data_IF_968509005420
#
_entry.id   IF_968509005420
#
_cell.length_a   1.000
_cell.length_b   1.000
_cell.length_c   1.000
_cell.angle_alpha   90.00
_cell.angle_beta   90.00
_cell.angle_gamma   90.00
#
_symmetry.space_group_name_H-M   'P 1'
#
loop_
_entity.id
_entity.type
_entity.pdbx_description
1 polymer ?
#
# COMPACT_ATOMS: atom_id res chain seq x y z
N UNK A 1 -21.61 -70.11 47.93
CA UNK A 1 -20.88 -69.57 47.72
C UNK A 1 -21.11 -68.39 46.27
N UNK A 2 -21.39 -67.50 46.31
CA UNK A 2 -22.26 -66.17 45.48
C UNK A 2 -20.67 -65.14 45.01
N UNK A 3 -20.42 -65.45 43.83
CA UNK A 3 -19.32 -64.59 43.18
C UNK A 3 -20.07 -63.03 43.21
N UNK A 4 -19.82 -62.02 43.94
CA UNK A 4 -20.61 -60.85 43.09
C UNK A 4 -19.04 -60.16 42.31
N UNK A 5 -20.12 -59.52 41.23
CA UNK A 5 -18.68 -58.85 39.90
C UNK A 5 -19.05 -57.31 40.64
N UNK A 6 -18.00 -56.96 40.41
CA UNK A 6 -17.67 -55.55 40.82
C UNK A 6 -17.76 -54.95 39.43
N UNK A 7 -18.87 -54.00 38.85
CA UNK A 7 -18.87 -53.29 37.68
C UNK A 7 -18.16 -51.82 37.98
N UNK A 8 -16.54 -51.87 37.45
CA UNK A 8 -16.09 -50.38 37.58
C UNK A 8 -16.69 -49.69 36.49
N UNK A 9 -17.77 -48.41 36.77
CA UNK A 9 -17.71 -47.34 35.92
C UNK A 9 -16.86 -46.69 35.98
N UNK A 10 -16.22 -46.42 34.93
CA UNK A 10 -14.75 -45.51 34.31
C UNK A 10 -15.80 -44.32 33.68
N UNK A 11 -16.10 -43.09 34.53
CA UNK A 11 -16.79 -41.53 34.59
C UNK A 11 -15.40 -40.95 33.42
N UNK A 12 -15.37 -41.04 31.78
CA UNK A 12 -14.38 -40.08 31.24
C UNK A 12 -15.28 -38.80 31.45
N UNK A 13 -14.50 -37.66 32.37
CA UNK A 13 -14.48 -36.40 32.45
C UNK A 13 -13.83 -35.44 30.86
N UNK A 14 -14.46 -35.41 29.83
CA UNK A 14 -13.93 -34.97 28.43
C UNK A 14 -14.28 -33.55 28.95
N UNK A 15 -12.92 -32.77 29.33
CA UNK A 15 -12.40 -31.61 29.42
C UNK A 15 -12.73 -30.98 28.09
N UNK A 16 -13.75 -30.75 27.75
CA UNK A 16 -14.22 -29.46 27.08
C UNK A 16 -13.13 -28.01 27.11
N UNK A 17 -11.67 -28.40 26.16
CA UNK A 17 -11.33 -27.06 26.29
C UNK A 17 -12.10 -25.89 24.68
N UNK A 18 -12.54 -25.46 25.05
CA UNK A 18 -13.15 -24.26 24.20
C UNK A 18 -12.34 -23.75 23.88
N UNK A 19 -12.17 -23.80 22.55
CA UNK A 19 -11.19 -22.80 21.80
C UNK A 19 -12.32 -21.62 21.45
N UNK A 20 -11.76 -20.60 22.16
CA UNK A 20 -12.39 -19.17 22.08
C UNK A 20 -12.04 -18.93 21.05
N UNK A 21 -12.72 -18.95 19.65
CA UNK A 21 -12.55 -17.96 18.61
C UNK A 21 -12.37 -16.92 19.20
N UNK A 22 -10.97 -16.09 18.26
CA UNK A 22 -10.70 -14.97 18.84
C UNK A 22 -12.03 -14.22 18.06
N UNK A 23 -12.52 -12.96 18.49
CA UNK A 23 -13.09 -11.76 18.21
C UNK A 23 -13.57 -11.76 16.98
N UNK A 24 -14.75 -11.91 16.06
CA UNK A 24 -14.67 -11.40 14.70
C UNK A 24 -14.05 -9.88 14.79
N UNK A 25 -13.16 -9.65 13.85
CA UNK A 25 -13.35 -8.11 13.89
C UNK A 25 -14.46 -7.78 13.51
N UNK A 26 -14.96 -7.01 14.65
CA UNK A 26 -16.02 -6.11 14.31
C UNK A 26 -16.19 -5.03 13.22
N UNK A 27 -16.32 -4.41 12.14
CA UNK A 27 -16.42 -3.98 11.10
C UNK A 27 -17.02 -2.44 11.87
N UNK A 28 -16.07 -1.53 12.49
CA UNK A 28 -16.91 -0.28 12.56
C UNK A 28 -16.94 -0.12 10.87
N UNK A 29 -18.14 0.47 10.59
CA UNK A 29 -18.72 0.93 9.85
C UNK A 29 -17.66 1.83 9.19
N UNK A 30 -17.74 2.64 8.12
CA UNK A 30 -16.74 3.53 7.70
C UNK A 30 -17.66 4.58 8.82
N UNK A 31 -17.17 5.24 9.66
CA UNK A 31 -17.78 6.81 10.31
C UNK A 31 -18.79 7.00 9.35
N UNK A 32 -19.50 7.85 9.44
CA UNK A 32 -20.43 8.54 8.30
C UNK A 32 -19.36 9.79 7.78
N UNK A 33 -18.37 9.73 7.55
CA UNK A 33 -17.52 10.72 7.79
C UNK A 33 -16.24 10.32 6.92
N UNK A 34 -15.99 9.02 6.82
CA UNK A 34 -15.13 9.08 5.82
C UNK A 34 -15.68 8.58 4.35
N UNK A 35 -14.91 9.38 3.29
CA UNK A 35 -15.43 9.69 1.77
C UNK A 35 -14.72 8.92 1.36
N UNK A 36 -13.42 8.95 1.17
CA UNK A 36 -12.13 8.20 0.33
C UNK A 36 -11.21 7.19 1.18
N UNK A 37 -11.05 6.23 1.04
CA UNK A 37 -9.94 5.10 1.94
C UNK A 37 -9.10 5.17 0.78
N UNK A 38 -7.88 4.70 1.04
CA UNK A 38 -6.94 4.37 0.18
C UNK A 38 -6.05 3.30 1.10
N UNK A 39 -5.69 2.04 0.34
CA UNK A 39 -4.39 1.70 1.08
C UNK A 39 -3.07 2.04 0.19
N UNK A 40 -2.01 1.61 0.45
CA UNK A 40 -0.66 2.13 -0.24
C UNK A 40 0.50 1.25 0.56
N UNK A 41 1.56 0.43 -0.53
CA UNK A 41 2.37 -0.46 0.13
C UNK A 41 3.54 -0.36 -1.18
N UNK A 42 5.04 -0.27 -0.54
CA UNK A 42 5.92 -0.62 -1.74
C UNK A 42 6.45 -1.66 -1.42
N UNK A 43 7.87 -1.38 -2.00
CA UNK A 43 8.81 -2.76 -2.01
C UNK A 43 8.49 -4.05 -1.33
N UNK A 44 7.58 -4.10 -2.42
CA UNK A 44 7.33 -5.73 -1.52
C UNK A 44 7.32 -7.02 -2.40
N UNK A 45 7.66 -7.55 -4.08
CA UNK A 45 7.49 -7.84 -4.51
C UNK A 45 9.11 -8.95 -4.74
N UNK A 46 9.47 -9.07 -3.80
CA UNK A 46 10.86 -9.59 -3.28
C UNK A 46 10.53 -11.07 -3.90
N UNK A 47 11.95 -11.58 -4.57
CA UNK A 47 11.69 -12.89 -5.42
C UNK A 47 11.87 -14.07 -4.52
N UNK A 48 10.74 -14.93 -4.80
CA UNK A 48 10.41 -15.80 -4.25
C UNK A 48 10.76 -17.05 -4.16
N UNK A 49 11.50 -17.78 -3.11
CA UNK A 49 11.76 -18.84 -2.47
C UNK A 49 11.35 -20.19 -3.20
N UNK A 50 11.73 -21.39 -4.19
CA UNK A 50 10.51 -22.30 -4.51
C UNK A 50 9.53 -22.09 -5.06
N UNK A 51 9.45 -21.12 -5.34
CA UNK A 51 7.67 -20.31 -6.00
C UNK A 51 7.07 -19.67 -4.94
N UNK A 52 7.55 -20.18 -3.80
CA UNK A 52 6.59 -19.58 -2.34
C UNK A 52 6.90 -18.24 -1.88
N UNK A 53 5.59 -17.57 -1.55
CA UNK A 53 5.33 -16.05 -1.65
C UNK A 53 6.41 -15.64 -0.37
N UNK A 54 7.36 -14.57 -0.28
CA UNK A 54 8.43 -14.27 0.99
C UNK A 54 7.17 -14.24 2.32
N UNK A 55 7.72 -14.57 3.16
CA UNK A 55 7.10 -14.57 4.78
C UNK A 55 6.76 -13.16 5.21
N UNK A 56 7.82 -12.15 5.25
CA UNK A 56 7.14 -10.63 5.37
C UNK A 56 6.30 -10.32 4.47
N UNK A 57 6.44 -10.71 3.00
CA UNK A 57 5.51 -9.92 2.41
C UNK A 57 4.14 -10.54 2.65
N UNK A 58 3.73 -11.57 2.88
CA UNK A 58 2.19 -12.77 3.21
C UNK A 58 2.21 -11.83 4.20
N UNK A 59 2.51 -11.74 5.50
CA UNK A 59 2.14 -11.25 6.79
C UNK A 59 1.77 -9.90 6.50
N UNK A 60 2.60 -9.09 5.33
CA UNK A 60 1.73 -7.52 5.27
C UNK A 60 0.53 -7.44 4.22
N UNK A 61 0.24 -8.87 3.42
CA UNK A 61 -0.89 -8.97 2.77
C UNK A 61 -1.99 -8.92 3.75
N UNK A 62 -1.85 -10.06 4.34
CA UNK A 62 -2.91 -10.52 5.36
C UNK A 62 -3.47 -9.62 6.25
N UNK A 63 -2.26 -8.69 6.86
CA UNK A 63 -2.57 -7.67 7.52
C UNK A 63 -3.34 -6.43 7.04
N UNK A 64 -2.67 -6.21 5.40
CA UNK A 64 -3.88 -5.46 4.77
C UNK A 64 -4.93 -5.84 4.62
N UNK A 65 -5.39 -7.05 4.40
CA UNK A 65 -6.78 -7.61 4.21
C UNK A 65 -7.29 -7.57 5.22
N UNK A 66 -6.94 -7.85 6.72
CA UNK A 66 -7.51 -7.46 7.49
C UNK A 66 -7.81 -6.00 7.83
N UNK A 67 -7.25 -5.37 7.87
CA UNK A 67 -7.39 -3.67 7.95
C UNK A 67 -8.74 -3.62 6.80
N UNK A 68 -9.06 -3.83 6.03
CA UNK A 68 -9.92 -3.90 4.51
C UNK A 68 -11.00 -4.59 5.36
N UNK A 69 -11.14 -5.36 5.58
CA UNK A 69 -12.25 -5.78 6.40
C UNK A 69 -12.82 -5.40 7.52
N UNK A 70 -11.86 -4.68 8.32
CA UNK A 70 -12.46 -3.87 9.23
C UNK A 70 -12.71 -2.48 8.88
N UNK A 71 -12.21 -2.13 7.53
CA UNK A 71 -12.72 -0.51 7.26
C UNK A 71 -12.45 -0.79 6.15
N UNK A 72 -13.66 -0.87 4.91
CA UNK A 72 -13.28 -1.04 3.36
C UNK A 72 -12.48 -0.17 2.76
N UNK A 73 -11.56 0.01 1.79
CA UNK A 73 -10.56 0.94 0.99
C UNK A 73 -11.36 0.78 -0.23
N UNK A 74 -11.32 1.70 -0.47
CA UNK A 74 -11.26 2.19 -2.30
C UNK A 74 -10.48 1.81 -3.39
N UNK A 75 -9.08 2.05 -2.59
CA UNK A 75 -7.81 1.11 -3.78
C UNK A 75 -7.25 1.16 -3.06
N UNK A 76 -6.21 -0.06 -3.64
CA UNK A 76 -4.84 -0.58 -3.16
C UNK A 76 -3.68 0.25 -4.19
N UNK A 77 -3.29 1.24 -3.39
CA UNK A 77 -1.94 1.88 -4.61
C UNK A 77 -0.50 1.36 -3.71
N UNK A 78 0.18 0.52 -4.89
CA UNK A 78 1.73 0.07 -4.97
C UNK A 78 2.79 1.15 -5.78
N UNK A 79 3.05 1.19 -4.87
CA UNK A 79 4.46 2.64 -4.42
C UNK A 79 5.46 2.03 -5.41
N UNK A 80 6.22 1.57 -6.42
CA UNK A 80 6.92 1.19 -7.23
C UNK A 80 7.59 -0.38 -6.16
N UNK A 81 8.85 -0.20 -6.74
CA UNK A 81 9.26 -1.63 -6.45
C UNK A 81 8.56 -2.95 -6.02
N UNK A 82 7.62 -3.24 -7.36
CA UNK A 82 6.72 -4.20 -7.49
C UNK A 82 7.45 -5.68 -7.63
N UNK A 83 8.82 -5.82 -8.20
CA UNK A 83 9.52 -6.89 -8.18
C UNK A 83 10.90 -7.02 -8.72
N UNK A 84 11.16 -7.48 -7.14
CA UNK A 84 12.78 -7.60 -7.12
C UNK A 84 13.41 -8.67 -7.95
N UNK A 85 14.52 -8.79 -8.38
CA UNK A 85 15.41 -7.76 -7.86
C UNK A 85 15.51 -7.12 -9.07
N UNK A 86 15.30 -7.17 -10.48
CA UNK A 86 15.51 -6.02 -11.75
C UNK A 86 14.17 -6.58 -12.43
N UNK A 87 12.82 -6.29 -11.75
CA UNK A 87 11.73 -6.32 -12.38
C UNK A 87 11.13 -7.79 -12.84
N UNK A 88 10.05 -7.97 -13.91
CA UNK A 88 9.56 -9.13 -14.10
C UNK A 88 10.11 -9.53 -15.82
N UNK A 89 10.61 -10.88 -15.43
CA UNK A 89 11.20 -11.44 -16.79
C UNK A 89 10.09 -12.23 -17.35
N UNK A 90 9.96 -12.33 -18.76
CA UNK A 90 8.76 -13.27 -19.44
C UNK A 90 8.63 -14.87 -19.75
N UNK A 91 9.98 -15.68 -18.68
CA UNK A 91 10.29 -16.57 -18.24
C UNK A 91 9.36 -16.94 -17.19
N UNK A 92 9.20 -16.03 -16.38
CA UNK A 92 8.93 -16.12 -15.17
C UNK A 92 7.58 -15.05 -14.49
N UNK A 93 6.77 -14.76 -15.56
CA UNK A 93 5.34 -13.85 -15.33
C UNK A 93 4.17 -14.51 -14.01
N UNK A 94 4.17 -15.94 -14.76
CA UNK A 94 3.27 -17.09 -14.19
C UNK A 94 3.62 -17.02 -12.69
N UNK A 95 4.97 -17.63 -12.81
CA UNK A 95 5.91 -17.92 -11.16
C UNK A 95 5.37 -16.48 -10.40
N UNK A 96 5.90 -15.54 -10.65
CA UNK A 96 6.13 -14.52 -9.92
C UNK A 96 4.75 -13.52 -9.71
N UNK A 97 3.60 -13.75 -10.63
CA UNK A 97 2.06 -13.43 -10.40
C UNK A 97 2.02 -14.51 -9.14
N UNK A 98 2.15 -15.56 -9.55
CA UNK A 98 1.35 -16.48 -8.34
C UNK A 98 1.86 -16.14 -7.15
N UNK A 99 3.07 -16.31 -6.58
CA UNK A 99 3.76 -16.03 -5.78
C UNK A 99 4.14 -14.54 -4.94
N UNK A 100 3.71 -13.63 -5.72
CA UNK A 100 4.03 -12.12 -5.35
C UNK A 100 2.98 -11.48 -5.41
N UNK A 101 1.61 -11.84 -6.39
CA UNK A 101 0.41 -11.11 -6.64
C UNK A 101 -0.69 -11.97 -6.20
N UNK A 102 -1.07 -12.65 -6.90
CA UNK A 102 -2.35 -13.52 -6.61
C UNK A 102 -2.41 -14.19 -5.30
N UNK A 103 -1.02 -14.50 -5.37
CA UNK A 103 -1.02 -15.85 -3.79
C UNK A 103 -1.85 -14.68 -2.44
N UNK A 104 -0.69 -13.55 -2.13
CA UNK A 104 -0.78 -12.64 -1.04
C UNK A 104 -1.54 -11.92 -1.06
N UNK A 105 -1.85 -11.08 -2.35
CA UNK A 105 -3.17 -9.98 -2.47
C UNK A 105 -4.76 -10.42 -3.06
N UNK A 106 -4.67 -11.97 -2.92
CA UNK A 106 -6.13 -12.67 -3.11
C UNK A 106 -6.89 -11.94 -2.63
N UNK A 107 -7.24 -11.43 -1.64
CA UNK A 107 -8.49 -10.49 -1.03
C UNK A 107 -8.90 -9.46 -2.29
N UNK A 108 -7.45 -8.75 -2.83
CA UNK A 108 -8.33 -7.40 -3.76
C UNK A 108 -8.09 -8.31 -4.97
N UNK A 109 -7.69 -9.05 -5.62
CA UNK A 109 -7.29 -9.24 -7.10
C UNK A 109 -9.10 -9.74 -7.40
N UNK A 110 -9.12 -8.97 -8.99
CA UNK A 110 -9.80 -9.61 -9.77
C UNK A 110 -9.30 -10.48 -10.86
N UNK A 111 -9.50 -11.68 -10.99
CA UNK A 111 -8.91 -12.75 -12.02
C UNK A 111 -9.78 -13.01 -13.18
N UNK A 112 -9.19 -12.56 -14.13
CA UNK A 112 -9.66 -13.20 -15.44
C UNK A 112 -9.71 -14.56 -15.54
N UNK A 113 -10.38 -14.93 -16.88
CA UNK A 113 -10.79 -16.33 -17.14
C UNK A 113 -9.18 -17.19 -17.01
N UNK A 114 -8.39 -15.99 -18.15
CA UNK A 114 -7.16 -16.62 -18.19
C UNK A 114 -6.40 -16.52 -16.88
N UNK A 115 -6.72 -15.83 -15.72
CA UNK A 115 -5.78 -15.58 -14.75
C UNK A 115 -6.82 -16.99 -13.52
N UNK A 116 -8.09 -17.25 -13.57
CA UNK A 116 -8.61 -18.05 -12.72
C UNK A 116 -8.46 -19.86 -13.29
N UNK A 117 -7.89 -19.80 -14.17
CA UNK A 117 -7.31 -21.00 -15.07
C UNK A 117 -5.92 -21.32 -14.98
N UNK A 118 -4.99 -20.29 -14.61
CA UNK A 118 -4.24 -20.65 -14.64
C UNK A 118 -2.99 -20.10 -13.53
N UNK A 119 -3.90 -19.56 -12.47
CA UNK A 119 -3.07 -18.59 -11.16
C UNK A 119 -4.73 -18.96 -9.97
N UNK A 120 -5.43 -19.55 -9.94
CA UNK A 120 -6.62 -19.55 -9.29
C UNK A 120 -6.50 -20.04 -8.29
N UNK A 121 -5.38 -21.32 -8.49
CA UNK A 121 -5.18 -22.01 -7.16
C UNK A 121 -4.28 -21.62 -5.94
N UNK A 122 -3.10 -19.92 -6.25
CA UNK A 122 -2.64 -19.52 -5.22
C UNK A 122 -3.94 -18.80 -4.53
N UNK A 123 -4.96 -18.11 -4.84
CA UNK A 123 -6.35 -17.48 -4.29
C UNK A 123 -6.89 -18.72 -3.27
N UNK A 124 -6.44 -18.62 -1.91
CA UNK A 124 -6.42 -19.21 -1.05
C UNK A 124 -7.93 -18.95 -0.39
N UNK A 125 -8.37 -17.56 -0.42
CA UNK A 125 -9.59 -16.69 0.13
C UNK A 125 -10.67 -17.24 -1.14
N UNK A 126 -12.15 -17.33 -0.03
CA UNK A 126 -12.79 -17.63 -0.39
C UNK A 126 -13.99 -16.59 -1.63
N UNK A 127 -14.26 -16.58 -2.86
CA UNK A 127 -14.35 -15.50 -3.23
C UNK A 127 -15.77 -14.83 -2.56
N UNK A 128 -16.44 -14.77 -1.74
CA UNK A 128 -17.61 -14.50 -1.15
C UNK A 128 -16.99 -13.32 0.30
N UNK A 129 -15.55 -13.81 0.53
CA UNK A 129 -14.88 -13.13 1.50
C UNK A 129 -13.56 -12.02 0.71
N UNK A 130 -13.59 -12.12 -0.15
CA UNK A 130 -12.38 -10.89 -1.18
C UNK A 130 -13.49 -9.73 -1.71
N UNK A 131 -12.31 -8.58 -1.87
CA UNK A 131 -13.01 -7.45 -1.92
C UNK A 131 -12.09 -6.34 -3.06
N UNK A 132 -12.62 -7.25 -4.34
CA UNK A 132 -11.65 -6.66 -5.72
C UNK A 132 -11.82 -4.93 -5.34
N UNK A 133 -10.32 -4.35 -5.67
CA UNK A 133 -10.28 -3.47 -5.34
C UNK A 133 -9.49 -2.60 -7.19
N UNK A 134 -9.81 -1.41 -7.04
CA UNK A 134 -8.24 -0.67 -8.48
C UNK A 134 -7.10 -1.04 -7.60
N UNK A 135 -5.94 -1.74 -8.32
CA UNK A 135 -4.63 -1.79 -7.86
C UNK A 135 -4.01 -1.07 -9.34
N UNK A 136 -4.01 -0.05 -8.10
CA UNK A 136 -3.13 0.60 -8.79
C UNK A 136 -1.17 0.94 -8.61
N UNK A 137 -0.63 1.01 -9.61
CA UNK A 137 1.04 0.84 -9.42
C UNK A 137 1.77 2.01 -10.32
N UNK A 138 2.74 1.98 -9.82
CA UNK A 138 3.79 2.72 -10.12
C UNK A 138 5.31 2.00 -10.61
N UNK A 139 5.99 2.43 -11.33
CA UNK A 139 7.46 1.63 -11.41
C UNK A 139 8.30 2.49 -10.00
N UNK A 140 9.41 1.14 -9.49
CA UNK A 140 9.86 1.49 -8.65
C UNK A 140 11.45 1.62 -9.70
N UNK A 141 12.84 1.18 -8.98
CA UNK A 141 13.60 1.41 -9.30
C UNK A 141 14.21 0.28 -9.84
N UNK A 142 13.55 -0.76 -9.13
CA UNK A 142 13.96 -2.14 -9.50
C UNK A 142 13.16 -2.96 -11.09
N UNK A 143 11.74 -1.73 -11.06
CA UNK A 143 10.82 -2.19 -12.51
C UNK A 143 11.38 -2.00 -13.22
N UNK A 144 12.72 -0.89 -13.55
CA UNK A 144 12.99 -0.17 -15.08
C UNK A 144 13.66 -0.86 -16.38
N UNK A 145 13.22 -2.40 -16.79
CA UNK A 145 13.88 -2.85 -17.98
C UNK A 145 13.31 -2.40 -18.67
N UNK A 146 12.96 -2.23 -19.64
CA UNK A 146 12.00 -2.29 -20.96
C UNK A 146 10.96 -3.10 -21.31
N UNK A 147 11.44 -4.38 -20.83
CA UNK A 147 11.07 -5.78 -20.79
C UNK A 147 9.97 -5.62 -19.89
N UNK A 148 10.56 -5.76 -18.64
CA UNK A 148 9.15 -5.26 -16.91
C UNK A 148 8.06 -4.41 -17.12
N UNK A 149 8.72 -3.44 -17.51
CA UNK A 149 7.90 -1.78 -17.79
C UNK A 149 6.21 -2.84 -18.82
N UNK A 150 7.11 -3.25 -19.80
CA UNK A 150 5.58 -3.88 -20.82
C UNK A 150 4.97 -5.23 -20.42
N UNK A 151 6.00 -5.88 -19.92
CA UNK A 151 4.93 -6.90 -18.77
C UNK A 151 4.48 -6.34 -17.72
N UNK A 152 4.14 -5.86 -16.83
CA UNK A 152 3.58 -5.44 -16.25
C UNK A 152 2.40 -4.36 -16.52
N UNK A 153 2.92 -3.52 -17.85
CA UNK A 153 1.32 -2.78 -18.63
C UNK A 153 0.81 -3.43 -19.21
N UNK A 154 1.44 -4.38 -19.74
CA UNK A 154 0.56 -5.21 -21.09
C UNK A 154 0.21 -6.52 -20.48
N UNK A 155 1.04 -7.49 -19.69
CA UNK A 155 0.57 -9.06 -19.64
C UNK A 155 0.33 -9.21 -18.14
N UNK A 156 0.29 -8.39 -16.87
CA UNK A 156 -0.43 -8.72 -15.62
C UNK A 156 -1.94 -8.08 -15.87
N UNK A 157 -2.31 -7.36 -16.83
CA UNK A 157 -3.64 -6.97 -17.04
C UNK A 157 -4.47 -8.66 -17.72
N UNK A 158 -3.49 -9.29 -18.27
CA UNK A 158 -3.78 -10.37 -18.86
C UNK A 158 -4.98 -11.52 -18.05
N UNK A 159 -4.16 -11.42 -16.75
CA UNK A 159 -4.39 -12.27 -15.29
C UNK A 159 -4.89 -11.63 -14.27
N UNK A 160 -5.03 -10.77 -14.21
CA UNK A 160 -5.60 -9.83 -12.96
C UNK A 160 -6.12 -8.41 -13.75
N UNK A 161 -7.41 -8.39 -13.68
CA UNK A 161 -8.10 -7.61 -14.67
C UNK A 161 -8.68 -5.93 -14.19
N UNK A 162 -7.80 -6.44 -12.75
CA UNK A 162 -8.18 -4.65 -11.81
C UNK A 162 -6.51 -3.87 -11.74
N UNK A 163 -5.44 -4.86 -12.34
CA UNK A 163 -4.40 -3.98 -12.19
C UNK A 163 -4.16 -3.04 -13.31
N UNK A 164 -3.55 -1.58 -13.03
CA UNK A 164 -3.39 -1.07 -13.66
C UNK A 164 -1.85 -0.46 -13.07
N UNK A 165 -0.63 0.02 -14.39
CA UNK A 165 -0.06 0.43 -13.94
C UNK A 165 0.31 1.76 -14.55
N UNK A 166 0.69 2.69 -13.80
CA UNK A 166 0.25 4.02 -14.19
C UNK A 166 1.76 4.85 -14.00
N UNK A 167 1.42 6.35 -14.30
CA UNK A 167 3.02 7.39 -14.23
C UNK A 167 3.70 7.10 -15.15
N UNK A 168 3.78 7.21 -16.85
CA UNK A 168 3.67 6.35 -17.83
C UNK A 168 3.98 7.91 -18.86
N UNK A 169 4.71 8.53 -18.85
CA UNK A 169 5.61 9.59 -17.50
C UNK A 169 4.59 9.82 -16.53
N UNK A 170 3.31 10.08 -16.67
CA UNK A 170 2.75 11.32 -15.96
C UNK A 170 1.13 10.81 -16.43
N UNK A 171 0.57 10.27 -15.47
CA UNK A 171 -1.37 10.11 -15.11
C UNK A 171 -1.65 10.91 -14.32
N UNK A 172 -3.22 10.77 -14.33
CA UNK A 172 -3.55 11.53 -13.40
C UNK A 172 -5.30 10.62 -12.91
N UNK A 173 -5.72 10.19 -11.97
CA UNK A 173 -6.96 9.72 -11.72
C UNK A 173 -7.72 10.73 -10.94
N UNK A 174 -8.87 11.31 -11.47
CA UNK A 174 -9.71 12.25 -10.58
C UNK A 174 -10.80 11.10 -10.19
N UNK A 175 -10.88 11.57 -8.93
CA UNK A 175 -11.70 10.65 -8.10
C UNK A 175 -13.03 11.77 -7.40
N UNK A 176 -14.41 11.05 -7.42
CA UNK A 176 -15.64 11.63 -7.09
C UNK A 176 -16.19 12.38 -6.18
N UNK A 177 -14.74 12.27 -4.95
CA UNK A 177 -14.74 13.02 -3.96
C UNK A 177 -13.63 14.38 -3.37
N UNK A 178 -13.20 14.61 -4.81
CA UNK A 178 -12.71 16.07 -5.00
C UNK A 178 -11.17 15.42 -5.05
N UNK A 179 -10.40 14.29 -4.88
CA UNK A 179 -8.96 14.12 -4.72
C UNK A 179 -8.76 13.85 -6.20
N UNK A 180 -7.79 14.20 -6.41
CA UNK A 180 -6.75 14.07 -7.90
C UNK A 180 -5.28 13.14 -7.26
N UNK A 181 -5.45 12.10 -7.82
CA UNK A 181 -4.24 11.35 -7.86
C UNK A 181 -3.35 11.40 -9.13
N UNK A 182 -2.33 12.13 -8.66
CA UNK A 182 -1.22 12.18 -10.13
C UNK A 182 -0.10 11.40 -9.40
N UNK A 183 -0.08 10.41 -10.56
CA UNK A 183 1.20 8.85 -10.93
C UNK A 183 2.22 9.39 -11.64
N UNK A 184 3.04 9.62 -11.36
CA UNK A 184 4.35 9.73 -12.29
C UNK A 184 6.05 9.24 -11.99
N UNK A 185 6.32 8.41 -12.67
CA UNK A 185 8.20 8.06 -13.02
C UNK A 185 9.15 8.67 -12.35
N UNK A 186 9.47 8.32 -10.89
CA UNK A 186 10.56 9.12 -10.43
C UNK A 186 11.48 8.96 -10.89
N UNK A 187 11.29 7.29 -10.92
CA UNK A 187 12.84 6.86 -11.49
C UNK A 187 13.48 7.18 -12.65
N UNK A 188 12.48 7.53 -13.58
CA UNK A 188 13.08 8.19 -15.00
C UNK A 188 13.67 9.67 -14.57
N UNK A 189 13.05 10.05 -13.18
CA UNK A 189 13.43 11.44 -13.59
C UNK A 189 14.97 11.71 -13.02
N UNK A 190 14.96 10.50 -11.84
CA UNK A 190 16.15 10.51 -11.12
C UNK A 190 17.26 9.80 -11.96
N UNK A 191 16.79 8.85 -12.88
CA UNK A 191 18.36 8.78 -13.57
C UNK A 191 18.72 9.48 -15.32
N UNK A 192 17.86 9.91 -15.70
CA UNK A 192 18.03 11.14 -16.70
C UNK A 192 18.15 12.57 -16.21
N UNK A 193 17.44 12.84 -15.33
CA UNK A 193 16.93 14.21 -15.28
C UNK A 193 16.05 14.62 -16.37
N UNK A 194 15.00 13.49 -16.75
CA UNK A 194 14.29 13.40 -17.93
C UNK A 194 13.00 14.78 -18.07
N UNK A 195 13.84 15.81 -18.80
CA UNK A 195 13.14 17.26 -19.00
C UNK A 195 11.84 17.22 -19.75
N UNK A 196 11.41 15.82 -20.33
CA UNK A 196 10.43 15.89 -20.77
C UNK A 196 9.24 15.39 -19.98
N UNK A 197 9.58 15.01 -18.75
CA UNK A 197 8.24 14.90 -17.99
C UNK A 197 7.39 15.52 -17.10
N UNK A 198 8.29 16.49 -16.85
CA UNK A 198 8.20 17.70 -15.92
C UNK A 198 7.05 19.00 -16.24
N UNK A 199 7.28 19.06 -17.56
CA UNK A 199 6.01 19.76 -18.21
C UNK A 199 4.88 19.44 -17.91
N UNK A 200 4.48 17.80 -18.45
CA UNK A 200 3.46 16.97 -18.22
C UNK A 200 3.16 16.81 -16.66
N UNK A 201 4.36 16.70 -15.57
CA UNK A 201 3.67 16.96 -14.32
C UNK A 201 3.44 18.27 -13.66
N UNK A 202 4.20 19.40 -14.25
CA UNK A 202 3.03 20.58 -13.89
C UNK A 202 1.97 20.85 -14.39
N UNK A 203 1.81 20.53 -15.80
CA UNK A 203 0.32 20.23 -16.25
C UNK A 203 -0.48 19.82 -15.43
N UNK A 204 -0.04 18.17 -15.57
CA UNK A 204 -1.30 17.59 -14.45
C UNK A 204 -1.67 18.02 -13.05
N UNK A 205 -0.78 18.70 -12.25
CA UNK A 205 -1.09 19.35 -11.01
C UNK A 205 -1.69 20.63 -11.60
N UNK A 206 -1.83 21.34 -12.54
CA UNK A 206 -2.25 22.82 -12.52
C UNK A 206 -3.55 22.09 -13.28
N UNK A 207 -4.10 21.27 -13.59
CA UNK A 207 -5.17 20.73 -14.18
C UNK A 207 -5.81 19.99 -13.12
N UNK A 208 -5.04 19.68 -12.19
CA UNK A 208 -6.45 18.57 -11.55
C UNK A 208 -7.18 19.43 -10.95
N UNK A 209 -8.57 18.34 -10.57
CA UNK A 209 -9.77 19.35 -10.71
C UNK A 209 -10.32 19.61 -9.10
N UNK A 210 -9.86 19.08 -8.48
CA UNK A 210 -9.98 18.54 -6.79
C UNK A 210 -9.01 19.57 -6.12
N UNK A 211 -9.70 20.20 -4.66
CA UNK A 211 -8.97 20.46 -4.12
C UNK A 211 -7.48 20.01 -3.16
N UNK A 212 -7.98 18.21 -3.32
CA UNK A 212 -7.06 17.23 -2.71
C UNK A 212 -6.20 17.04 -3.75
N UNK A 213 -4.89 16.98 -3.81
CA UNK A 213 -3.77 16.42 -4.83
C UNK A 213 -3.11 15.48 -4.26
N UNK A 214 -3.03 14.17 -4.46
CA UNK A 214 -2.16 13.45 -3.94
C UNK A 214 -0.91 13.05 -4.91
N UNK A 215 -0.11 13.30 -5.12
CA UNK A 215 1.22 12.90 -6.32
C UNK A 215 1.49 10.95 -5.34
N UNK A 216 2.02 10.35 -6.48
CA UNK A 216 2.13 8.87 -6.16
C UNK A 216 3.64 8.79 -7.29
N UNK A 217 4.69 8.45 -6.38
CA UNK A 217 5.68 7.93 -7.30
C UNK A 217 6.35 7.29 -6.34
N UNK A 218 7.46 6.06 -6.71
CA UNK A 218 8.23 5.61 -6.10
C UNK A 218 9.06 6.09 -4.98
N UNK A 219 10.20 7.46 -5.30
CA UNK A 219 11.16 8.16 -4.61
C UNK A 219 10.65 9.04 -3.87
N UNK A 220 10.95 9.24 -2.63
CA UNK A 220 10.39 10.52 -1.94
C UNK A 220 11.22 11.34 -2.60
N UNK A 221 11.05 12.97 -1.70
CA UNK A 221 11.87 13.71 -1.78
C UNK A 221 12.82 13.96 -0.79
N UNK A 222 14.07 13.57 -0.60
CA UNK A 222 15.03 13.67 0.04
C UNK A 222 15.83 14.74 0.37
N UNK A 223 15.52 15.66 -0.67
CA UNK A 223 16.41 16.97 -0.36
C UNK A 223 17.42 16.93 -1.69
N UNK A 224 17.89 15.70 -2.21
CA UNK A 224 18.97 15.65 -2.93
C UNK A 224 18.94 16.10 -4.44
N UNK A 225 20.21 16.62 -4.85
CA UNK A 225 19.64 17.61 -6.05
C UNK A 225 19.49 16.91 -7.22
N UNK A 226 18.87 15.58 -7.17
CA UNK A 226 17.77 15.13 -8.20
C UNK A 226 16.30 15.85 -7.96
N UNK A 227 16.03 15.85 -6.99
CA UNK A 227 14.55 16.54 -6.82
C UNK A 227 14.20 18.23 -6.94
N UNK A 228 15.56 18.53 -7.26
CA UNK A 228 15.33 20.19 -7.66
C UNK A 228 14.49 20.79 -9.08
N UNK A 229 14.49 19.57 -10.04
CA UNK A 229 13.63 19.58 -11.56
C UNK A 229 12.11 19.72 -11.09
N UNK A 230 12.32 18.39 -9.98
CA UNK A 230 10.57 17.99 -9.69
C UNK A 230 9.77 19.33 -8.87
N UNK A 231 10.32 19.70 -7.83
CA UNK A 231 10.08 20.91 -6.88
C UNK A 231 10.21 22.20 -7.83
N UNK A 232 10.92 22.05 -8.25
CA UNK A 232 10.54 24.02 -9.58
C UNK A 232 9.48 23.31 -10.33
N UNK A 233 8.86 21.93 -11.23
CA UNK A 233 7.78 21.81 -11.82
C UNK A 233 6.27 21.90 -10.74
N UNK A 234 6.79 21.42 -9.24
CA UNK A 234 5.83 21.58 -8.60
C UNK A 234 5.81 23.39 -8.21
N UNK A 235 6.56 23.70 -7.91
CA UNK A 235 6.27 25.11 -8.05
C UNK A 235 5.85 26.00 -9.09
N UNK A 236 5.88 25.26 -10.10
CA UNK A 236 5.67 25.89 -11.87
C UNK A 236 3.91 25.63 -12.19
N UNK A 237 3.68 24.35 -11.37
CA UNK A 237 2.00 24.25 -11.36
C UNK A 237 1.55 25.18 -10.67
N UNK A 238 1.89 26.27 -9.53
CA UNK A 238 0.81 27.50 -9.14
C UNK A 238 -0.16 26.70 -7.76
N UNK A 239 -0.04 25.64 -7.73
CA UNK A 239 -1.13 24.44 -6.51
C UNK A 239 -0.24 23.65 -5.92
N UNK A 240 -0.24 23.20 -4.71
CA UNK A 240 0.21 22.36 -3.68
C UNK A 240 -0.31 21.16 -3.71
N UNK A 241 0.10 20.25 -3.89
CA UNK A 241 -0.24 19.03 -3.53
C UNK A 241 -0.18 19.11 -2.09
N UNK A 242 -1.07 18.50 -1.62
CA UNK A 242 -1.53 17.58 0.27
C UNK A 242 -0.77 16.40 0.83
N UNK A 243 -0.41 15.59 -0.51
CA UNK A 243 0.81 14.41 0.03
C UNK A 243 1.56 14.14 -1.24
N UNK A 244 2.43 13.05 -1.28
CA UNK A 244 3.55 12.23 -1.58
C UNK A 244 3.41 11.09 -0.91
N UNK A 245 2.70 9.87 -1.90
CA UNK A 245 2.85 8.58 -1.27
C UNK A 245 4.19 8.45 -2.21
N UNK A 246 5.12 7.45 -1.19
CA UNK A 246 6.09 7.08 -1.64
C UNK A 246 6.25 5.68 -1.04
N UNK A 247 7.76 4.94 -1.62
CA UNK A 247 8.04 3.74 -1.65
C UNK A 247 9.81 4.16 -0.93
N UNK A 248 10.44 2.80 -1.73
CA UNK A 248 12.01 2.81 -1.88
C UNK A 248 12.85 2.94 -0.59
N UNK A 249 12.43 3.36 0.25
CA UNK A 249 13.24 3.42 1.67
C UNK A 249 12.26 2.15 2.42
N UNK A 250 13.22 1.30 2.58
CA UNK A 250 12.54 -0.14 2.94
C UNK A 250 12.12 0.03 5.03
N UNK A 251 11.12 1.17 4.62
CA UNK A 251 10.22 1.77 6.20
C UNK A 251 9.59 2.03 6.20
N UNK A 252 8.86 2.77 7.36
CA UNK A 252 7.49 3.34 7.37
C UNK A 252 8.10 4.94 7.97
N UNK A 253 7.92 5.82 7.07
CA UNK A 253 8.37 7.52 7.65
C UNK A 253 7.25 8.19 7.33
N UNK A 254 6.92 9.20 7.54
CA UNK A 254 6.41 10.54 8.09
C UNK A 254 7.01 12.01 7.68
N UNK A 255 7.05 12.44 7.44
CA UNK A 255 8.08 13.94 7.10
C UNK A 255 6.94 15.08 6.46
N UNK A 256 6.59 16.53 7.22
CA UNK A 256 5.78 17.36 6.60
C UNK A 256 7.07 18.36 5.67
N UNK A 257 6.32 18.82 4.78
CA UNK A 257 7.56 19.40 3.67
C UNK A 257 6.39 21.40 3.93
N UNK A 258 7.74 22.29 2.83
CA UNK A 258 7.46 23.23 2.92
C UNK A 258 7.01 23.57 1.61
N UNK A 259 6.33 24.55 1.14
CA UNK A 259 5.75 24.86 -0.46
C UNK A 259 7.25 25.03 -1.13
N UNK A 260 7.63 24.70 -2.10
CA UNK A 260 6.08 24.16 -3.29
C UNK A 260 6.45 22.76 -2.90
N UNK A 261 6.85 22.17 -2.01
CA UNK A 261 7.06 20.45 -1.95
C UNK A 261 5.53 20.13 -1.47
N UNK A 262 5.07 18.91 -1.37
CA UNK A 262 3.70 18.52 -0.39
C UNK A 262 3.91 18.72 0.60
N UNK A 263 2.31 18.98 1.40
CA UNK A 263 2.12 19.27 2.47
C UNK A 263 3.10 18.24 3.66
N UNK A 264 3.16 17.31 2.79
CA UNK A 264 3.64 16.15 3.78
C UNK A 264 3.82 14.75 2.97
N UNK A 265 4.97 14.03 3.00
CA UNK A 265 5.14 12.50 2.36
C UNK A 265 5.20 11.85 3.04
N UNK A 266 4.14 10.78 2.78
CA UNK A 266 4.02 9.34 3.58
C UNK A 266 4.89 8.09 2.88
N UNK A 267 5.67 7.55 3.23
CA UNK A 267 6.73 6.74 3.02
C UNK A 267 6.36 5.15 3.61
N UNK A 268 5.71 4.27 2.63
CA UNK A 268 5.14 2.71 2.82
C UNK A 268 6.09 1.59 2.04
N UNK A 269 7.43 1.80 2.50
CA UNK A 269 8.39 1.25 1.98
C UNK A 269 8.50 -0.39 2.50
N UNK A 270 8.07 -0.55 3.36
CA UNK A 270 7.65 -1.28 4.67
C UNK A 270 7.09 -3.28 3.57
N UNK A 271 6.75 -3.37 2.45
CA UNK A 271 5.38 -4.29 1.66
C UNK A 271 6.07 -5.50 1.99
N UNK A 272 7.74 -6.01 1.22
CA UNK A 272 8.51 -6.99 1.28
C UNK A 272 9.68 -7.09 2.56
N UNK A 273 9.94 -5.77 2.80
CA UNK A 273 11.17 -5.99 3.78
C UNK A 273 11.05 -5.16 4.79
N UNK A 274 12.48 -4.57 5.79
CA UNK A 274 12.53 -3.92 6.25
C UNK A 274 14.07 -3.76 6.81
N UNK A 275 14.11 -2.49 6.06
CA UNK A 275 16.41 -2.49 6.53
C UNK A 275 16.11 -1.61 7.05
N UNK A 276 16.62 -0.69 8.54
CA UNK A 276 17.36 0.58 8.65
C UNK A 276 17.82 1.31 7.42
N UNK A 277 17.32 2.18 7.57
CA UNK A 277 18.06 3.41 6.47
C UNK A 277 18.38 4.63 7.52
N UNK A 278 19.84 5.00 7.20
CA UNK A 278 20.50 5.97 7.71
C UNK A 278 19.74 7.31 7.60
N UNK A 279 19.10 7.26 6.28
CA UNK A 279 19.04 8.45 5.50
C UNK A 279 18.02 9.09 6.01
N UNK A 280 17.92 10.37 6.45
CA UNK A 280 16.82 11.28 7.44
C UNK A 280 16.05 11.75 6.14
N UNK A 281 14.70 12.13 6.33
CA UNK A 281 13.87 13.03 5.33
C UNK A 281 14.21 14.29 5.74
N UNK A 282 14.05 15.39 4.91
CA UNK A 282 14.00 16.85 5.17
C UNK A 282 12.20 17.10 5.84
N UNK A 283 12.29 17.65 7.13
CA UNK A 283 11.04 17.86 7.71
C UNK A 283 10.44 16.10 8.43
N UNK A 284 11.58 15.59 8.79
CA UNK A 284 11.05 14.13 9.32
C UNK A 284 9.99 14.08 11.18
N UNK A 285 8.75 13.79 10.54
CA UNK A 285 8.28 13.90 12.05
C UNK A 285 8.38 12.17 12.49
N UNK A 286 8.76 11.42 11.68
CA UNK A 286 8.75 9.88 12.01
C UNK A 286 9.64 8.73 11.39
N UNK A 287 10.13 7.78 12.03
CA UNK A 287 10.75 6.83 11.28
C UNK A 287 10.82 5.76 12.63
N UNK A 288 10.03 4.12 10.78
CA UNK A 288 10.24 2.83 12.05
C UNK A 288 11.02 2.05 10.77
N UNK A 289 11.89 1.49 11.21
CA UNK A 289 12.47 -0.15 10.89
C UNK A 289 11.42 -0.98 10.67
N UNK A 290 10.30 -1.16 10.38
CA UNK A 290 9.12 -2.32 10.42
C UNK A 290 8.84 -2.55 9.12
N UNK A 291 8.29 -3.99 8.80
CA UNK A 291 7.03 -4.02 7.54
C UNK A 291 5.93 -3.69 7.78
N UNK A 292 5.75 -3.11 6.73
CA UNK A 292 4.04 -2.80 7.03
C UNK A 292 3.09 -1.80 5.54
N UNK A 293 2.32 -0.96 5.90
CA UNK A 293 1.80 -0.35 5.04
C UNK A 293 1.01 0.66 5.31
N UNK A 294 0.48 2.16 4.54
CA UNK A 294 0.03 3.21 4.87
C UNK A 294 -1.70 3.15 4.27
N UNK A 295 -2.34 3.73 5.06
CA UNK A 295 -3.97 4.30 4.69
C UNK A 295 -3.71 5.90 5.00
N UNK A 296 -4.45 6.39 3.36
CA UNK A 296 -5.20 7.45 3.51
C UNK A 296 -6.42 7.12 3.27
N UNK A 297 -6.88 8.12 4.41
CA UNK A 297 -8.67 8.34 4.41
C UNK A 297 -8.84 10.15 4.53
N UNK A 298 -9.91 10.17 3.36
CA UNK A 298 -10.61 11.60 3.09
C UNK A 298 -11.79 12.09 4.37
N UNK A 299 -11.64 12.59 5.59
CA UNK A 299 -12.53 12.48 6.13
C UNK A 299 -13.08 14.24 6.07
N UNK A 300 -14.46 14.32 6.67
CA UNK A 300 -15.14 15.08 6.75
C UNK A 300 -15.82 15.64 5.31
N UNK A 301 -16.26 16.76 5.40
CA UNK A 301 -16.44 17.80 4.53
C UNK A 301 -16.75 19.65 4.68
N UNK A 302 -16.62 19.88 3.75
CA UNK A 302 -16.38 21.17 3.87
C UNK A 302 -15.17 21.72 4.45
N UNK A 303 -15.61 22.86 5.16
CA UNK A 303 -13.91 23.51 5.76
C UNK A 303 -13.26 22.31 6.68
N UNK A 304 -14.30 21.23 7.45
CA UNK A 304 -13.77 20.21 8.37
C UNK A 304 -12.86 19.44 7.39
N UNK A 305 -12.80 19.09 6.61
CA UNK A 305 -12.56 18.31 5.67
C UNK A 305 -10.71 18.17 5.75
N UNK A 306 -10.12 16.87 5.95
CA UNK A 306 -8.80 16.45 6.10
C UNK A 306 -8.44 15.20 5.36
N UNK A 307 -7.37 14.99 4.94
CA UNK A 307 -6.66 13.76 5.02
C UNK A 307 -6.21 13.08 6.50
N UNK A 308 -6.70 12.15 6.76
CA UNK A 308 -5.98 11.57 7.50
C UNK A 308 -4.98 9.99 7.22
N UNK A 309 -3.78 10.58 7.73
CA UNK A 309 -2.57 9.35 7.42
C UNK A 309 -2.20 8.46 8.65
N UNK A 310 -1.93 7.39 8.51
CA UNK A 310 -1.75 6.56 9.44
C UNK A 310 -0.73 5.19 8.38
N UNK A 311 0.39 4.80 9.65
CA UNK A 311 1.75 3.81 9.13
C UNK A 311 1.08 2.59 10.05
N UNK A 312 0.86 1.33 9.50
CA UNK A 312 0.68 0.46 10.51
C UNK A 312 1.91 -0.69 10.32
N UNK A 313 2.39 -0.79 11.22
CA UNK A 313 3.23 -1.63 11.49
C UNK A 313 3.04 -3.11 11.90
N UNK A 314 3.77 -4.37 11.40
CA UNK A 314 3.34 -5.37 10.87
C UNK A 314 4.46 -6.40 11.30
N UNK A 315 4.26 -6.68 12.83
CA UNK A 315 5.50 -8.09 13.55
C UNK A 315 5.05 -9.37 12.95
N UNK A 316 5.58 -9.99 13.10
CA UNK A 316 5.02 -11.61 13.20
C UNK A 316 4.08 -12.24 14.40
N UNK A 317 4.29 -11.57 15.14
CA UNK A 317 3.06 -12.05 15.99
C UNK A 317 1.67 -11.54 16.93
N UNK A 318 2.05 -10.29 16.30
CA UNK A 318 0.66 -9.12 16.30
C UNK A 318 0.22 -8.70 15.67
N UNK A 319 -1.33 -8.68 16.09
CA UNK A 319 -2.19 -7.86 15.02
C UNK A 319 -1.63 -6.49 14.38
N UNK A 320 -2.02 -6.05 13.13
CA UNK A 320 -1.16 -4.62 12.30
C UNK A 320 -1.88 -3.47 12.99
N UNK A 321 -0.97 -2.61 13.80
CA UNK A 321 -0.98 -2.24 15.30
C UNK A 321 -0.20 -0.28 14.34
N UNK A 322 -1.47 0.30 14.26
CA UNK A 322 -1.21 1.92 13.91
C UNK A 322 -0.11 2.30 14.41
N UNK A 323 1.55 3.06 14.13
CA UNK A 323 2.67 3.42 14.96
C UNK A 323 2.51 4.52 14.77
N UNK A 324 2.18 5.22 13.57
CA UNK A 324 2.04 6.82 13.53
C UNK A 324 0.79 7.53 12.46
N UNK A 325 0.07 8.44 13.41
CA UNK A 325 -1.25 9.10 12.51
C UNK A 325 -0.67 10.97 12.58
N UNK A 326 -1.57 11.37 11.10
CA UNK A 326 -1.52 13.03 11.46
C UNK A 326 -2.82 13.03 10.39
N UNK A 327 -3.32 14.36 10.73
CA UNK A 327 -3.89 14.91 9.63
C UNK A 327 -3.33 16.00 8.86
N UNK A 328 -3.98 16.27 7.96
CA UNK A 328 -3.41 17.06 6.44
C UNK A 328 -4.71 17.61 5.73
N UNK A 329 -4.88 19.59 6.33
CA UNK A 329 -5.98 20.03 5.97
C UNK A 329 -5.74 20.38 4.22
N UNK A 330 -6.65 21.06 4.11
CA UNK A 330 -6.92 21.31 2.55
C UNK A 330 -5.23 22.56 2.32
N UNK A 331 -5.46 23.29 3.12
CA UNK A 331 -4.16 24.53 3.18
C UNK A 331 -2.81 23.77 3.16
N UNK A 332 -2.64 22.86 3.69
CA UNK A 332 -1.37 21.81 3.73
C UNK A 332 -0.92 22.21 5.36
N UNK A 333 -1.55 22.74 5.96
CA UNK A 333 -1.35 22.34 8.03
C UNK A 333 -1.34 21.07 8.30
N UNK A 334 -0.23 20.53 8.18
CA UNK A 334 -0.46 19.16 9.66
C UNK A 334 -0.16 19.14 10.88
N UNK A 335 -1.21 18.28 11.76
CA UNK A 335 -1.04 18.05 12.67
C UNK A 335 -0.93 16.46 12.91
N UNK A 336 -0.03 16.07 13.90
CA UNK A 336 0.06 14.82 14.66
C UNK A 336 -0.79 14.63 15.09
N UNK A 337 -1.41 13.16 15.09
CA UNK A 337 -2.67 12.49 16.30
C UNK A 337 -2.02 12.17 17.10
N UNK A 338 -2.10 12.13 18.63
CA UNK A 338 -1.88 11.42 19.65
C UNK A 338 -2.79 9.87 19.56
N UNK A 339 -1.50 8.79 19.81
CA UNK A 339 -2.07 7.13 19.41
C UNK A 339 -2.53 7.31 20.68
N UNK A 340 -3.85 6.48 21.10
CA UNK A 340 -3.84 6.24 22.85
C UNK A 340 -3.47 5.38 22.92
N UNK A 341 -3.13 4.97 24.27
CA UNK A 341 -2.16 3.96 24.83
C UNK A 341 -2.78 2.79 24.30
N UNK A 342 -2.67 1.82 23.50
CA UNK A 342 -3.23 0.30 23.47
C UNK A 342 -3.34 0.06 25.12
N UNK A 343 -4.28 -0.28 26.11
CA UNK A 343 -4.57 -0.65 27.30
C UNK A 343 -3.71 -2.14 27.30
N UNK A 344 -2.74 -1.80 28.24
CA UNK A 344 -2.32 -3.75 28.46
C UNK A 344 -3.17 -4.63 27.97
#
# INVERSE_FOLDING_TARGET
>A
MMHRQIVLVATLLALAIGCARPPEPRYEARGAEVRLSLLALGDWGRRPKEGQTPAKQLRVAEALAAEDRRAPADALIFVGDNFYPHGLEASEVEMRLRANLVGPYCHFVALTARGAATLGEACLEPEARRHPLPLWAVLGNHDTSAESIALERERVPLYVSNWKLLGLPVETVELPQGVSLVFYDSTALHRTANAASLPLLTRALAQSRGPWRVLVAHHPLDGREVDVPIQRALAAAGVRAQLLLAGHIHDLRGAAGEAPQPAFQLVSGGGGGSESSHQTLPGELYQLASTGFARVDLVGAGASAHLRLRLFAVSAVDVPRVVAAWTVSESGAVTSETLGSAAE
#
